data_IF_157848775597
#
_entry.id   IF_157848775597
#
_cell.length_a   1.000
_cell.length_b   1.000
_cell.length_c   1.000
_cell.angle_alpha   90.00
_cell.angle_beta   90.00
_cell.angle_gamma   90.00
#
_symmetry.space_group_name_H-M   'P 1'
#
loop_
_entity.id
_entity.type
_entity.pdbx_description
1 polymer ?
#
# COMPACT_ATOMS: atom_id res chain seq x y z
N UNK A 1 -40.39 -6.30 13.16
CA UNK A 1 -40.07 -7.40 13.37
C UNK A 1 -40.43 -8.22 11.53
N UNK A 2 -39.58 -8.59 11.09
CA UNK A 2 -39.87 -9.41 10.04
C UNK A 2 -39.45 -10.87 9.77
N UNK A 3 -40.50 -11.93 10.08
CA UNK A 3 -40.84 -12.96 10.23
C UNK A 3 -41.22 -13.84 8.83
N UNK A 4 -40.17 -15.44 8.81
CA UNK A 4 -40.60 -15.78 7.67
C UNK A 4 -41.00 -15.33 6.32
N UNK A 5 -40.29 -14.37 6.21
CA UNK A 5 -40.86 -13.48 5.26
C UNK A 5 -40.51 -14.19 3.35
N UNK A 6 -40.87 -14.49 1.84
CA UNK A 6 -40.48 -15.11 1.34
C UNK A 6 -40.34 -14.32 0.05
N UNK A 7 -39.62 -14.21 -0.43
CA UNK A 7 -39.88 -13.19 -2.19
C UNK A 7 -38.59 -13.73 -2.98
N UNK A 8 -38.95 -13.82 -4.43
CA UNK A 8 -37.67 -14.06 -5.32
C UNK A 8 -36.31 -13.31 -4.71
N UNK A 9 -36.38 -11.97 -4.44
CA UNK A 9 -35.43 -11.30 -3.63
C UNK A 9 -35.98 -10.45 -3.15
N UNK A 10 -35.04 -9.87 -1.61
CA UNK A 10 -35.56 -9.25 -0.78
C UNK A 10 -36.60 -9.91 0.06
N UNK A 11 -36.09 -10.64 0.52
CA UNK A 11 -37.34 -11.72 1.34
C UNK A 11 -38.01 -10.94 2.65
N UNK A 12 -37.34 -10.11 2.83
CA UNK A 12 -38.19 -9.36 4.00
C UNK A 12 -38.50 -7.62 2.86
N UNK A 13 -37.56 -7.10 2.76
CA UNK A 13 -37.42 -5.91 1.85
C UNK A 13 -36.44 -6.17 0.26
N UNK A 14 -37.54 -5.26 -0.22
CA UNK A 14 -36.92 -5.56 -2.13
C UNK A 14 -37.36 -4.07 -1.84
N UNK A 15 -36.15 -2.97 -1.70
CA UNK A 15 -35.99 -1.63 -2.42
C UNK A 15 -35.19 -1.43 -3.51
N UNK A 16 -35.55 -0.19 -4.72
CA UNK A 16 -35.10 0.34 -5.73
C UNK A 16 -35.36 1.59 -5.11
N UNK A 17 -33.82 2.22 -5.44
CA UNK A 17 -33.28 3.63 -5.29
C UNK A 17 -33.08 4.47 -6.31
N UNK A 18 -33.99 4.94 -6.93
CA UNK A 18 -34.12 6.05 -8.28
C UNK A 18 -33.80 7.71 -7.77
N UNK A 19 -33.38 8.50 -8.86
CA UNK A 19 -32.81 9.58 -8.36
C UNK A 19 -34.32 10.17 -7.64
N UNK A 20 -33.15 11.47 -6.30
CA UNK A 20 -33.89 11.89 -5.37
C UNK A 20 -34.48 11.13 -3.86
N UNK A 21 -34.68 9.75 -4.16
CA UNK A 21 -35.53 8.80 -3.61
C UNK A 21 -33.88 8.20 -2.25
N UNK A 22 -34.59 8.07 -0.95
CA UNK A 22 -33.73 7.39 0.25
C UNK A 22 -34.42 6.75 0.77
N UNK A 23 -33.61 5.23 1.32
CA UNK A 23 -33.73 4.22 1.86
C UNK A 23 -33.07 4.13 3.60
N UNK A 24 -34.09 4.63 4.26
CA UNK A 24 -33.35 4.34 5.76
C UNK A 24 -33.87 3.14 6.60
N UNK A 25 -33.34 2.52 7.48
CA UNK A 25 -33.54 1.71 8.34
C UNK A 25 -32.78 2.30 9.67
N UNK A 26 -33.43 3.11 10.68
CA UNK A 26 -32.63 4.10 11.57
C UNK A 26 -32.98 3.15 13.01
N UNK A 27 -34.20 2.45 12.64
CA UNK A 27 -34.94 1.92 14.72
C UNK A 27 -34.25 0.83 13.94
N UNK A 28 -34.89 -0.43 15.46
CA UNK A 28 -34.81 -1.27 16.14
C UNK A 28 -35.34 -2.19 14.89
N UNK A 29 -35.01 -3.10 13.67
CA UNK A 29 -35.78 -4.22 13.04
C UNK A 29 -34.56 -5.59 13.14
N UNK A 30 -36.10 -6.17 12.85
CA UNK A 30 -35.43 -8.14 13.25
C UNK A 30 -36.05 -8.62 11.72
N UNK A 31 -34.87 -9.04 11.28
CA UNK A 31 -35.25 -9.94 10.04
C UNK A 31 -35.01 -11.74 10.62
N UNK A 32 -35.75 -12.21 10.89
CA UNK A 32 -35.94 -13.66 11.11
C UNK A 32 -36.33 -14.44 9.98
N UNK A 33 -35.43 -15.60 9.90
CA UNK A 33 -35.88 -16.68 8.65
C UNK A 33 -36.48 -16.07 7.43
N UNK A 34 -35.95 -15.01 7.13
CA UNK A 34 -36.28 -14.64 5.96
C UNK A 34 -35.83 -15.48 4.39
N UNK A 35 -36.33 -15.65 3.77
CA UNK A 35 -36.21 -16.29 2.76
C UNK A 35 -35.80 -15.44 1.23
N UNK A 36 -34.73 -15.44 0.46
CA UNK A 36 -34.72 -15.21 -0.89
C UNK A 36 -34.71 -16.55 -2.14
N UNK A 37 -35.78 -16.85 -2.60
CA UNK A 37 -35.41 -18.25 -3.24
C UNK A 37 -35.70 -18.29 -4.74
N UNK A 38 -35.08 -18.64 -5.31
CA UNK A 38 -35.06 -18.65 -6.86
C UNK A 38 -34.17 -19.93 -7.47
N UNK A 39 -34.49 -20.62 -8.69
CA UNK A 39 -33.81 -21.60 -9.28
C UNK A 39 -32.59 -20.83 -10.80
N UNK A 40 -33.38 -19.51 -10.74
CA UNK A 40 -32.72 -18.40 -11.74
C UNK A 40 -31.13 -17.91 -10.90
N UNK A 41 -30.36 -17.81 -11.65
CA UNK A 41 -29.30 -17.40 -11.60
C UNK A 41 -29.25 -15.16 -11.79
N UNK A 42 -30.45 -15.15 -12.29
CA UNK A 42 -30.48 -13.42 -11.68
C UNK A 42 -31.57 -13.31 -10.75
N UNK A 43 -31.82 -13.77 -9.99
CA UNK A 43 -32.67 -13.64 -8.91
C UNK A 43 -32.21 -14.84 -7.30
N UNK A 44 -33.14 -14.86 -5.96
CA UNK A 44 -33.02 -15.94 -5.00
C UNK A 44 -31.49 -14.60 -4.09
N UNK A 45 -31.90 -13.54 -4.48
CA UNK A 45 -30.30 -12.64 -3.68
C UNK A 45 -31.32 -11.85 -2.55
N UNK A 46 -31.09 -11.55 -1.42
CA UNK A 46 -30.74 -10.42 -0.18
C UNK A 46 -31.97 -11.07 0.40
N UNK A 47 -31.69 -11.99 1.28
CA UNK A 47 -32.35 -13.03 2.15
C UNK A 47 -33.69 -12.62 2.91
N UNK A 48 -32.57 -11.31 3.65
CA UNK A 48 -33.24 -10.03 4.39
C UNK A 48 -33.70 -8.69 3.20
N UNK A 49 -32.78 -8.06 2.92
CA UNK A 49 -32.93 -7.03 2.31
C UNK A 49 -32.01 -7.24 0.97
N UNK A 50 -32.81 -6.57 -0.11
CA UNK A 50 -32.42 -6.71 -1.52
C UNK A 50 -32.76 -4.78 -1.90
N UNK A 51 -31.50 -4.29 -2.53
CA UNK A 51 -31.29 -2.96 -2.65
C UNK A 51 -31.20 -2.69 -4.45
N UNK A 52 -31.55 -2.03 -4.69
CA UNK A 52 -31.44 -1.66 -6.43
C UNK A 52 -31.13 -0.15 -6.33
N UNK A 53 -30.20 0.12 -6.65
CA UNK A 53 -29.70 1.59 -6.47
C UNK A 53 -29.23 1.54 -7.99
N UNK A 54 -30.61 2.72 -8.66
CA UNK A 54 -30.31 3.12 -10.17
C UNK A 54 -29.32 3.68 -10.50
N UNK A 55 -29.32 3.69 -11.89
CA UNK A 55 -27.92 4.68 -12.98
C UNK A 55 -27.28 5.92 -12.03
N UNK A 56 -28.47 6.75 -11.80
CA UNK A 56 -28.32 8.04 -11.68
C UNK A 56 -28.71 8.35 -9.94
N UNK A 57 -28.53 7.17 -8.72
CA UNK A 57 -29.05 7.68 -8.29
C UNK A 57 -27.90 7.83 -7.00
N UNK A 58 -28.23 8.83 -6.42
CA UNK A 58 -26.57 9.62 -5.66
C UNK A 58 -26.19 8.36 -4.39
N UNK A 59 -26.80 7.38 -4.17
CA UNK A 59 -26.38 5.92 -3.19
C UNK A 59 -26.65 6.90 -1.81
N UNK A 60 -27.87 7.24 -1.80
CA UNK A 60 -29.03 7.46 -0.58
C UNK A 60 -29.51 6.41 0.62
N UNK A 61 -28.83 6.11 0.49
CA UNK A 61 -29.25 4.58 1.80
C UNK A 61 -28.43 4.82 2.94
N UNK A 62 -29.43 3.75 4.15
CA UNK A 62 -28.37 3.62 5.13
C UNK A 62 -29.31 2.30 6.13
N UNK A 63 -28.87 1.47 5.99
CA UNK A 63 -29.01 0.25 6.96
C UNK A 63 -28.72 0.36 8.20
N UNK A 64 -29.10 0.73 8.96
CA UNK A 64 -28.92 0.99 10.36
C UNK A 64 -28.08 0.31 11.55
N UNK A 65 -27.93 1.17 12.70
CA UNK A 65 -26.90 0.25 13.83
C UNK A 65 -27.55 -0.87 14.78
N UNK A 66 -28.90 -0.71 14.61
CA UNK A 66 -29.80 -1.53 15.52
C UNK A 66 -30.57 -2.45 14.30
N UNK A 67 -30.09 -3.26 13.60
CA UNK A 67 -30.56 -4.26 12.59
C UNK A 67 -30.05 -5.56 13.19
N UNK A 68 -31.10 -6.90 13.22
CA UNK A 68 -30.73 -8.29 13.36
C UNK A 68 -31.11 -9.04 12.14
N UNK A 69 -30.20 -9.78 12.52
CA UNK A 69 -30.57 -10.90 10.94
C UNK A 69 -30.40 -12.37 11.71
N UNK A 70 -31.28 -13.20 11.72
CA UNK A 70 -31.06 -14.37 12.51
C UNK A 70 -31.80 -15.25 11.65
N UNK A 71 -31.00 -16.34 11.22
CA UNK A 71 -31.26 -17.44 9.82
C UNK A 71 -32.06 -17.54 8.66
N UNK A 72 -31.86 -15.99 8.24
CA UNK A 72 -32.21 -15.57 6.79
C UNK A 72 -31.39 -16.59 5.45
N UNK A 73 -31.99 -16.94 4.56
CA UNK A 73 -31.37 -17.56 3.53
C UNK A 73 -31.52 -16.39 2.12
N UNK A 74 -30.47 -16.88 0.96
CA UNK A 74 -30.69 -16.97 -0.16
C UNK A 74 -30.21 -18.05 -0.66
N UNK A 75 -30.85 -18.15 -1.87
CA UNK A 75 -30.58 -18.91 -3.30
C UNK A 75 -29.13 -19.15 -3.63
N UNK A 76 -29.32 -17.44 -3.28
CA UNK A 76 -27.76 -17.37 -4.43
C UNK A 76 -26.76 -16.59 -3.53
N UNK A 77 -27.10 -15.32 -3.29
CA UNK A 77 -26.14 -14.39 -2.44
C UNK A 77 -26.77 -13.33 -1.61
N UNK A 78 -25.98 -13.09 -1.04
CA UNK A 78 -26.69 -12.23 0.23
C UNK A 78 -27.71 -12.54 1.27
N UNK A 79 -27.65 -13.62 1.83
CA UNK A 79 -28.04 -13.71 2.70
C UNK A 79 -29.40 -12.57 3.86
N UNK A 80 -28.54 -11.53 4.08
CA UNK A 80 -29.00 -10.48 4.82
C UNK A 80 -29.20 -9.43 3.67
N UNK A 81 -28.07 -9.19 2.73
CA UNK A 81 -28.13 -8.02 2.31
C UNK A 81 -27.39 -8.51 1.20
N UNK A 82 -28.04 -7.90 -0.16
CA UNK A 82 -27.70 -8.03 -1.25
C UNK A 82 -27.80 -6.10 -1.76
N UNK A 83 -26.76 -5.82 -2.56
CA UNK A 83 -27.14 -4.59 -3.22
C UNK A 83 -26.16 -4.68 -4.48
N UNK A 84 -27.54 -4.04 -5.50
CA UNK A 84 -27.00 -4.05 -6.61
C UNK A 84 -26.66 -2.39 -7.13
N UNK A 85 -25.59 -2.11 -7.69
CA UNK A 85 -25.30 -0.84 -8.04
C UNK A 85 -24.48 -0.38 -8.94
N UNK A 86 -24.21 1.05 -9.52
CA UNK A 86 -23.44 0.94 -10.49
C UNK A 86 -21.09 0.51 -9.75
N UNK A 87 -21.48 0.98 -8.64
CA UNK A 87 -20.05 1.10 -8.25
C UNK A 87 -19.88 0.71 -6.35
N UNK A 88 -19.71 -0.13 -6.07
CA UNK A 88 -19.80 -0.53 -4.77
C UNK A 88 -18.27 0.53 -3.87
N UNK A 89 -17.16 0.23 -4.67
CA UNK A 89 -16.25 1.60 -3.77
C UNK A 89 -16.68 2.95 -3.56
N UNK A 90 -17.16 3.02 -4.82
CA UNK A 90 -18.28 4.84 -4.91
C UNK A 90 -19.39 4.71 -4.18
N UNK A 91 -19.79 3.40 -3.61
CA UNK A 91 -20.85 3.86 -2.83
C UNK A 91 -20.62 4.07 -1.35
N UNK A 92 -19.34 3.68 -0.81
CA UNK A 92 -18.66 3.38 0.27
C UNK A 92 -19.66 3.04 1.58
N UNK A 93 -19.34 1.39 1.07
CA UNK A 93 -20.28 0.95 1.99
C UNK A 93 -20.29 1.09 3.58
N UNK A 94 -19.28 1.10 3.84
CA UNK A 94 -18.98 1.94 5.43
C UNK A 94 -19.75 3.08 6.06
N UNK A 95 -20.01 3.90 4.74
CA UNK A 95 -21.04 5.08 5.08
C UNK A 95 -22.38 4.75 5.22
N UNK A 96 -22.81 3.99 4.69
CA UNK A 96 -23.96 3.07 3.73
C UNK A 96 -24.49 1.93 5.24
N UNK A 97 -23.77 0.85 6.09
CA UNK A 97 -23.87 0.04 6.24
C UNK A 97 -23.45 -0.30 7.59
N UNK A 98 -24.36 0.05 8.98
CA UNK A 98 -24.10 0.55 10.14
C UNK A 98 -24.05 -0.52 11.02
N UNK A 99 -24.69 -1.81 10.74
CA UNK A 99 -24.95 -2.52 12.03
C UNK A 99 -23.18 -3.30 12.58
N UNK A 100 -23.24 -3.56 13.59
CA UNK A 100 -22.33 -4.28 13.71
C UNK A 100 -21.90 -5.37 13.57
N UNK A 101 -21.10 -6.03 12.37
CA UNK A 101 -20.85 -6.96 11.62
C UNK A 101 -19.59 -7.63 12.50
N UNK A 102 -19.12 -6.80 13.35
CA UNK A 102 -17.23 -7.79 13.57
C UNK A 102 -18.22 -8.30 15.30
N UNK A 103 -19.03 -8.27 15.92
CA UNK A 103 -19.72 -9.25 16.70
C UNK A 103 -19.34 -10.70 16.32
N UNK A 104 -18.90 -11.65 17.33
CA UNK A 104 -18.44 -13.33 17.12
C UNK A 104 -19.84 -13.76 16.48
N UNK A 105 -20.79 -13.43 17.10
CA UNK A 105 -22.16 -13.93 17.25
C UNK A 105 -22.68 -13.77 15.68
N UNK A 106 -22.34 -13.16 14.95
CA UNK A 106 -22.66 -12.81 13.41
C UNK A 106 -22.32 -13.36 12.63
N UNK A 107 -23.32 -14.66 12.19
CA UNK A 107 -22.82 -15.37 10.70
C UNK A 107 -22.73 -14.49 9.50
N UNK A 108 -20.95 -14.58 9.19
CA UNK A 108 -20.90 -13.57 8.13
C UNK A 108 -20.84 -14.16 6.64
N UNK A 109 -21.08 -16.34 6.60
CA UNK A 109 -20.91 -16.59 5.72
C UNK A 109 -22.50 -16.16 4.91
N UNK A 110 -22.05 -16.30 3.09
CA UNK A 110 -23.20 -15.49 2.68
C UNK A 110 -24.06 -14.03 3.13
N UNK A 111 -23.50 -13.53 3.64
CA UNK A 111 -24.12 -12.13 4.67
C UNK A 111 -24.25 -11.14 3.89
N UNK A 112 -23.69 -10.44 3.20
CA UNK A 112 -23.89 -9.35 2.53
C UNK A 112 -22.70 -9.21 1.37
N UNK A 113 -23.59 -9.19 0.12
CA UNK A 113 -23.09 -9.08 -0.93
C UNK A 113 -23.72 -7.90 -1.75
N UNK A 114 -22.77 -7.71 -3.15
CA UNK A 114 -23.15 -6.99 -4.16
C UNK A 114 -22.76 -7.09 -5.37
N UNK A 115 -22.92 -6.42 -6.46
CA UNK A 115 -22.94 -6.59 -7.91
C UNK A 115 -22.97 -4.99 -8.37
N UNK A 116 -22.22 -5.01 -9.72
CA UNK A 116 -21.91 -4.23 -10.23
C UNK A 116 -22.79 -3.70 -10.98
N UNK A 117 -22.83 -2.86 -11.85
CA UNK A 117 -23.87 -2.95 -13.38
C UNK A 117 -23.30 -2.14 -14.70
N UNK A 118 -21.99 -0.84 -13.82
CA UNK A 118 -21.11 0.01 -14.63
C UNK A 118 -20.24 -1.22 -15.41
N UNK A 119 -20.13 -1.12 -16.63
CA UNK A 119 -18.94 -1.56 -17.27
C UNK A 119 -17.37 -1.43 -17.30
N UNK A 120 -16.39 -2.26 -17.13
CA UNK A 120 -15.10 -2.18 -16.93
C UNK A 120 -14.18 -1.01 -17.18
N UNK A 121 -14.85 -0.58 -18.33
CA UNK A 121 -14.22 0.60 -19.18
C UNK A 121 -14.62 1.87 -18.48
N UNK A 122 -15.58 2.20 -17.66
CA UNK A 122 -16.09 2.90 -16.68
C UNK A 122 -15.64 3.04 -15.51
N UNK A 123 -15.50 1.71 -14.74
CA UNK A 123 -15.02 1.25 -13.52
C UNK A 123 -13.47 1.42 -13.63
N UNK A 124 -12.57 1.54 -14.61
CA UNK A 124 -10.87 1.25 -14.70
C UNK A 124 -10.73 -0.10 -13.80
N UNK A 125 -11.26 -1.11 -13.93
CA UNK A 125 -11.01 -2.63 -13.02
C UNK A 125 -12.09 -3.60 -14.04
N UNK A 126 -11.78 -4.98 -13.44
CA UNK A 126 -12.75 -5.76 -13.35
C UNK A 126 -14.35 -5.18 -12.29
N UNK A 127 -15.41 -5.76 -13.20
CA UNK A 127 -16.73 -5.77 -12.24
C UNK A 127 -17.18 -6.39 -11.11
N UNK A 128 -17.02 -5.84 -10.03
CA UNK A 128 -17.53 -7.21 -8.78
C UNK A 128 -18.95 -7.63 -8.75
N UNK A 129 -19.06 -8.73 -9.50
CA UNK A 129 -20.23 -9.34 -9.34
C UNK A 129 -20.65 -10.42 -8.49
N UNK A 130 -21.24 -10.55 -7.68
CA UNK A 130 -21.47 -11.16 -6.68
C UNK A 130 -20.76 -11.48 -5.40
N UNK A 131 -19.97 -9.76 -5.41
CA UNK A 131 -19.13 -10.21 -4.33
C UNK A 131 -19.04 -9.86 -3.26
N UNK A 132 -18.14 -10.39 -2.19
CA UNK A 132 -18.44 -10.18 -0.56
C UNK A 132 -18.09 -8.70 -0.44
N UNK A 133 -19.11 -7.81 0.03
CA UNK A 133 -18.98 -6.44 0.38
C UNK A 133 -18.07 -6.49 1.62
N UNK A 134 -18.19 -7.57 2.17
CA UNK A 134 -17.95 -7.93 3.84
C UNK A 134 -16.39 -7.52 3.87
N UNK A 135 -15.81 -8.07 2.39
CA UNK A 135 -14.28 -8.01 2.98
C UNK A 135 -13.64 -6.51 2.74
N UNK A 136 -14.28 -5.83 2.43
CA UNK A 136 -14.04 -3.92 2.00
C UNK A 136 -14.07 -3.54 3.50
N UNK A 137 -14.69 -3.93 4.40
CA UNK A 137 -15.07 -3.32 5.60
C UNK A 137 -14.37 -3.92 6.48
N UNK A 138 -13.85 -4.56 6.38
CA UNK A 138 -13.05 -5.53 7.54
C UNK A 138 -11.49 -4.86 7.23
N UNK A 139 -11.06 -4.95 8.79
CA UNK A 139 -9.39 -4.35 9.02
C UNK A 139 -8.56 -5.39 7.87
N UNK A 140 -7.94 -4.56 7.21
CA UNK A 140 -6.85 -4.69 5.95
C UNK A 140 -5.38 -4.73 6.84
N UNK A 141 -4.77 -6.20 6.81
CA UNK A 141 -3.38 -6.47 6.93
C UNK A 141 -2.46 -7.51 5.91
N UNK A 142 -1.79 -7.23 5.02
CA UNK A 142 -1.33 -7.74 3.57
C UNK A 142 0.14 -7.49 3.67
N UNK A 143 1.36 -8.35 3.45
CA UNK A 143 2.16 -7.87 3.22
C UNK A 143 2.45 -7.27 1.95
N UNK A 144 1.37 -7.60 0.83
CA UNK A 144 1.45 -6.36 0.13
C UNK A 144 0.49 -5.06 0.07
N UNK A 145 1.11 -3.97 0.21
CA UNK A 145 0.52 -2.81 0.78
C UNK A 145 0.09 -1.65 -0.10
N UNK A 146 -1.01 -0.67 -0.66
CA UNK A 146 -0.94 0.00 -1.66
C UNK A 146 -1.37 1.42 -0.73
N UNK A 147 -0.48 2.66 -1.36
CA UNK A 147 -0.19 3.96 -0.89
C UNK A 147 -0.88 4.91 -2.12
N UNK A 148 -1.48 6.07 -1.45
CA UNK A 148 -2.06 7.00 -2.49
C UNK A 148 -1.88 8.22 -1.82
N UNK A 149 -1.23 9.39 -2.26
CA UNK A 149 -1.63 10.68 -1.98
C UNK A 149 -3.40 10.99 -1.98
N UNK A 150 -3.27 10.68 -3.08
CA UNK A 150 -4.92 10.67 -3.47
C UNK A 150 -5.95 10.44 -2.46
N UNK A 151 -6.35 11.96 -2.38
CA UNK A 151 -7.39 11.71 -1.09
C UNK A 151 -9.00 10.95 -1.41
N UNK A 152 -9.66 11.16 -2.91
CA UNK A 152 -10.01 10.64 -3.33
C UNK A 152 -10.49 9.22 -3.30
N UNK A 153 -9.17 8.56 -3.28
CA UNK A 153 -9.19 7.15 -3.50
C UNK A 153 -9.07 6.58 -1.89
N UNK A 154 -8.11 7.22 -1.34
CA UNK A 154 -7.01 6.88 -0.04
C UNK A 154 -7.26 7.51 1.13
N UNK A 155 -7.40 6.77 2.08
CA UNK A 155 -7.87 7.63 3.81
C UNK A 155 -6.86 6.67 4.65
N UNK A 156 -6.18 7.08 5.56
CA UNK A 156 -5.63 6.29 6.96
C UNK A 156 -6.32 5.67 7.71
N UNK A 157 -7.08 4.59 7.65
CA UNK A 157 -8.16 3.29 7.86
C UNK A 157 -8.00 2.30 8.78
N UNK A 158 -8.27 1.34 9.20
CA UNK A 158 -7.72 0.11 9.28
C UNK A 158 -8.20 -1.05 8.47
N UNK A 159 -8.75 -0.60 7.54
CA UNK A 159 -8.91 -1.08 5.99
C UNK A 159 -7.96 -0.79 5.10
N UNK A 160 -7.93 0.54 5.27
CA UNK A 160 -6.79 0.92 4.00
C UNK A 160 -5.22 -0.30 3.66
N UNK A 161 -5.06 0.04 2.84
CA UNK A 161 -4.10 -0.60 1.82
C UNK A 161 -4.19 -1.32 0.70
N UNK A 162 -5.17 -1.24 0.28
CA UNK A 162 -5.92 -1.76 -0.75
C UNK A 162 -5.52 -0.95 -1.96
N UNK A 163 -5.83 -2.20 -3.12
CA UNK A 163 -5.72 -1.04 -4.67
C UNK A 163 -7.17 -0.20 -4.54
N UNK A 164 -7.86 -0.36 -4.41
CA UNK A 164 -9.51 0.67 -3.98
C UNK A 164 -9.44 1.21 -2.54
N UNK A 165 -8.40 1.31 -1.85
CA UNK A 165 -8.59 1.87 -0.98
C UNK A 165 -7.17 2.27 0.12
N UNK A 166 -6.15 2.74 -0.87
CA UNK A 166 -4.92 2.86 -0.63
C UNK A 166 -4.81 4.18 0.81
N UNK A 167 -3.71 3.69 1.52
CA UNK A 167 -3.39 4.32 3.16
C UNK A 167 -2.42 5.46 2.18
N UNK A 168 -2.24 6.48 2.88
CA UNK A 168 -2.31 8.08 2.22
C UNK A 168 -0.72 7.97 2.54
N UNK A 169 -0.43 7.74 3.27
CA UNK A 169 1.59 7.99 3.91
C UNK A 169 1.81 6.20 4.28
N UNK A 170 3.31 6.53 4.15
CA UNK A 170 3.75 5.04 3.99
C UNK A 170 4.29 4.84 5.77
N UNK A 171 4.16 5.93 6.45
CA UNK A 171 4.33 5.24 8.00
C UNK A 171 2.65 4.72 8.54
N UNK A 172 2.11 4.86 8.02
CA UNK A 172 0.33 4.29 8.26
C UNK A 172 0.40 3.08 7.62
N UNK A 173 0.97 2.75 6.70
CA UNK A 173 1.06 1.76 5.76
C UNK A 173 1.81 0.40 6.39
N UNK A 174 3.21 0.89 7.51
CA UNK A 174 3.94 0.03 7.51
C UNK A 174 3.44 -0.90 9.02
N UNK A 175 2.28 -0.05 9.61
CA UNK A 175 1.99 -0.63 10.44
C UNK A 175 0.26 -1.04 9.90
N UNK A 176 0.55 -1.80 8.51
CA UNK A 176 -0.45 -2.82 7.62
C UNK A 176 -0.30 -4.12 7.65
N UNK A 177 1.84 -4.40 7.95
CA UNK A 177 1.73 -5.60 7.11
C UNK A 177 1.66 -6.23 8.22
N UNK A 178 1.09 -7.97 7.57
CA UNK A 178 0.87 -9.42 8.67
C UNK A 178 1.95 -9.92 9.10
N UNK A 179 2.73 -9.79 8.54
CA UNK A 179 4.29 -10.59 8.94
C UNK A 179 5.21 -10.10 9.90
N UNK A 180 5.23 -10.07 11.04
CA UNK A 180 6.10 -9.40 11.92
C UNK A 180 7.74 -9.13 11.40
N UNK A 181 7.98 -8.01 11.61
CA UNK A 181 10.00 -8.09 11.23
C UNK A 181 10.62 -8.87 12.50
N UNK A 182 11.76 -9.42 12.07
CA UNK A 182 12.53 -9.56 12.68
C UNK A 182 13.42 -8.83 13.15
N UNK A 183 13.18 -9.31 14.85
CA UNK A 183 14.30 -8.44 15.81
C UNK A 183 15.33 -9.71 16.56
N UNK A 184 15.60 -8.79 18.08
CA UNK A 184 16.73 -9.45 18.40
C UNK A 184 16.39 -11.62 19.07
N UNK A 185 15.06 -11.17 19.20
CA UNK A 185 14.49 -12.68 19.82
C UNK A 185 14.12 -13.31 18.96
N UNK A 186 13.18 -12.97 17.71
CA UNK A 186 13.08 -13.76 16.97
C UNK A 186 14.09 -14.21 15.32
N UNK A 187 14.89 -13.64 15.65
CA UNK A 187 15.84 -13.73 14.37
C UNK A 187 16.45 -15.18 14.34
N UNK A 188 16.35 -15.94 12.90
CA UNK A 188 16.88 -17.32 13.40
C UNK A 188 17.96 -17.97 13.56
N UNK A 189 18.30 -18.52 14.40
CA UNK A 189 20.05 -19.13 14.35
C UNK A 189 20.55 -20.03 13.34
N UNK A 190 19.43 -20.30 12.48
CA UNK A 190 20.03 -21.37 11.69
C UNK A 190 19.63 -20.73 10.37
N UNK A 191 19.64 -20.48 9.48
CA UNK A 191 19.02 -20.43 8.11
C UNK A 191 18.93 -21.24 7.41
N UNK A 192 19.26 -22.78 7.75
CA UNK A 192 18.58 -23.73 6.53
C UNK A 192 17.02 -24.08 6.58
N UNK A 193 16.16 -23.31 5.57
CA UNK A 193 14.62 -23.77 5.46
C UNK A 193 14.03 -22.45 6.28
N UNK A 194 14.49 -21.29 6.95
CA UNK A 194 13.87 -20.01 7.17
C UNK A 194 13.00 -19.50 6.46
N UNK A 195 11.65 -19.09 6.92
CA UNK A 195 11.14 -17.98 5.97
C UNK A 195 11.56 -16.64 5.92
N UNK A 196 11.60 -16.83 4.74
CA UNK A 196 11.93 -14.81 4.24
C UNK A 196 10.66 -14.04 4.48
N UNK A 197 10.92 -12.67 4.75
CA UNK A 197 9.67 -11.94 5.03
C UNK A 197 10.30 -10.56 4.24
N UNK A 198 9.16 -10.94 3.42
CA UNK A 198 9.16 -9.67 2.21
C UNK A 198 7.83 -8.63 2.74
N UNK A 199 8.33 -7.63 2.12
CA UNK A 199 7.18 -6.31 2.16
C UNK A 199 7.34 -5.71 0.81
N UNK A 200 5.70 -5.79 0.43
CA UNK A 200 5.90 -4.55 -1.34
C UNK A 200 4.52 -3.65 -0.33
N UNK A 201 4.98 -2.21 -1.28
CA UNK A 201 4.78 -1.30 -0.90
C UNK A 201 4.84 -0.42 -2.52
N UNK A 202 3.34 -0.20 -2.97
CA UNK A 202 3.00 0.13 -4.11
C UNK A 202 2.55 0.90 -4.11
N UNK A 203 3.30 1.85 -4.65
CA UNK A 203 2.59 3.33 -4.87
C UNK A 203 2.10 3.89 -6.05
N UNK A 204 0.97 4.75 -6.01
CA UNK A 204 0.06 4.98 -7.15
C UNK A 204 -0.41 6.28 -6.98
N UNK A 205 -0.31 6.96 -7.96
CA UNK A 205 0.36 8.62 -8.68
C UNK A 205 1.58 9.38 -7.20
N UNK A 206 1.51 9.03 -6.26
CA UNK A 206 2.34 9.74 -5.69
C UNK A 206 2.01 9.58 -4.11
N UNK A 207 3.26 9.81 -3.41
CA UNK A 207 3.03 10.25 -1.82
C UNK A 207 4.21 10.84 -1.77
N UNK A 208 3.74 11.67 -0.15
CA UNK A 208 5.08 12.35 0.55
C UNK A 208 5.33 11.21 1.48
N UNK A 209 7.18 11.48 1.70
CA UNK A 209 7.64 10.33 3.04
C UNK A 209 8.08 11.35 3.48
N UNK A 210 7.28 11.89 4.79
CA UNK A 210 7.96 12.98 6.34
C UNK A 210 8.87 11.97 7.35
N UNK A 211 9.17 10.55 7.34
CA UNK A 211 9.58 10.16 8.52
C UNK A 211 10.53 8.57 7.86
N UNK A 212 11.31 8.90 8.57
CA UNK A 212 12.51 7.70 8.53
C UNK A 212 11.95 6.53 7.76
N UNK A 213 12.70 5.86 6.83
CA UNK A 213 11.68 4.09 6.52
C UNK A 213 13.30 3.43 6.64
N UNK A 214 12.90 2.61 8.00
CA UNK A 214 14.13 1.73 8.11
C UNK A 214 13.23 0.29 8.46
N UNK A 215 13.59 -0.77 8.58
CA UNK A 215 12.97 -2.18 8.38
C UNK A 215 14.04 -3.20 8.62
N UNK A 216 13.34 -4.44 9.41
CA UNK A 216 14.26 -5.44 9.56
C UNK A 216 13.93 -7.32 8.71
N UNK A 217 13.26 -6.75 7.65
CA UNK A 217 12.57 -7.62 6.92
C UNK A 217 13.95 -8.27 6.01
N UNK A 218 13.64 -9.16 5.37
CA UNK A 218 14.58 -9.82 4.27
C UNK A 218 14.18 -9.14 2.91
N UNK A 219 13.15 -8.57 2.50
CA UNK A 219 12.91 -8.49 1.04
C UNK A 219 11.96 -6.72 1.43
N UNK A 220 12.68 -5.92 0.67
CA UNK A 220 11.45 -4.62 0.59
C UNK A 220 11.71 -4.28 -0.97
N UNK A 221 10.22 -4.33 -1.05
CA UNK A 221 9.96 -3.97 -2.52
C UNK A 221 9.55 -2.33 -2.38
N UNK A 222 9.64 -1.20 -2.84
CA UNK A 222 9.19 -0.80 -3.39
C UNK A 222 8.93 0.24 -4.64
N UNK A 223 7.90 0.19 -5.21
CA UNK A 223 7.41 0.62 -6.70
C UNK A 223 6.21 1.59 -6.89
N UNK A 224 6.70 1.47 -8.25
CA UNK A 224 4.70 2.81 -8.98
C UNK A 224 3.99 1.08 -9.50
N UNK A 225 2.70 1.59 -8.74
CA UNK A 225 1.70 0.49 -9.57
C UNK A 225 1.58 0.16 -11.37
N UNK A 226 1.37 -0.69 -11.62
CA UNK A 226 1.12 -0.70 -13.02
C UNK A 226 0.08 -0.62 -13.92
N UNK A 227 0.07 -0.85 -15.26
CA UNK A 227 -1.18 -0.77 -15.92
C UNK A 227 -2.34 -1.54 -15.53
N UNK A 228 -1.77 -2.80 -15.51
CA UNK A 228 -2.79 -4.60 -15.03
C UNK A 228 -2.91 -4.33 -13.96
N UNK A 229 -2.39 -3.80 -12.95
CA UNK A 229 -3.05 -3.30 -11.80
C UNK A 229 -4.01 -2.77 -11.24
N UNK A 230 -3.76 -1.45 -12.14
CA UNK A 230 -4.66 -0.40 -11.94
C UNK A 230 -4.98 0.23 -13.86
N UNK A 231 -6.31 0.11 -14.13
CA UNK A 231 -6.14 1.03 -15.78
C UNK A 231 -5.91 2.36 -15.49
N UNK A 232 -5.70 3.21 -14.49
CA UNK A 232 -5.40 4.09 -14.61
C UNK A 232 -3.79 4.68 -13.73
N UNK A 233 -3.26 3.77 -13.92
CA UNK A 233 -1.72 3.41 -13.33
C UNK A 233 -0.80 3.66 -14.28
N UNK A 234 -0.86 4.54 -15.66
CA UNK A 234 -0.52 5.21 -17.11
C UNK A 234 1.06 5.13 -16.36
N UNK A 235 1.05 5.88 -15.39
CA UNK A 235 2.32 6.71 -15.29
C UNK A 235 2.99 6.31 -13.62
N UNK A 236 4.29 6.96 -13.54
CA UNK A 236 5.28 6.25 -12.61
C UNK A 236 4.79 6.88 -11.23
N UNK A 237 4.90 6.22 -10.25
CA UNK A 237 4.64 7.01 -8.73
C UNK A 237 5.63 7.80 -8.61
N UNK A 238 5.29 9.08 -7.77
CA UNK A 238 5.74 10.33 -7.60
C UNK A 238 6.50 10.24 -6.19
N UNK A 239 7.46 10.17 -5.77
CA UNK A 239 7.70 10.17 -4.12
C UNK A 239 8.53 11.89 -4.13
N UNK A 240 7.93 12.16 -3.02
CA UNK A 240 8.31 13.68 -2.45
C UNK A 240 9.09 13.21 -0.98
N UNK A 241 10.15 13.20 -0.49
CA UNK A 241 10.83 13.72 0.41
C UNK A 241 10.94 15.04 0.96
N UNK A 242 10.31 15.25 2.18
CA UNK A 242 10.62 16.24 3.15
C UNK A 242 10.54 16.29 4.75
N UNK A 243 10.71 16.79 5.74
CA UNK A 243 11.14 17.15 6.75
C UNK A 243 12.22 16.33 6.88
N UNK A 244 12.00 14.66 7.74
CA UNK A 244 13.05 14.14 8.37
C UNK A 244 13.13 12.55 7.11
N UNK A 245 11.77 12.71 5.89
CA UNK A 245 11.67 11.77 5.45
C UNK A 245 12.95 11.07 4.59
N UNK A 246 13.41 9.79 4.39
CA UNK A 246 14.86 9.34 4.11
C UNK A 246 14.30 7.51 4.18
N UNK A 247 15.29 6.79 3.14
CA UNK A 247 15.06 5.72 3.30
C UNK A 247 16.38 5.06 3.74
N UNK A 248 16.06 4.52 4.72
CA UNK A 248 17.66 3.95 5.24
C UNK A 248 18.12 2.42 4.96
N UNK A 249 19.19 2.35 4.85
CA UNK A 249 20.14 0.78 4.49
C UNK A 249 20.80 0.90 5.20
N UNK A 250 21.00 -0.23 6.18
CA UNK A 250 22.43 -0.42 7.22
C UNK A 250 23.02 -1.70 6.95
N UNK A 251 24.20 -1.90 7.21
CA UNK A 251 24.93 -2.88 7.47
C UNK A 251 25.12 -3.28 8.77
N UNK A 252 24.20 -2.80 9.40
CA UNK A 252 24.20 -3.64 10.69
C UNK A 252 21.94 -3.24 11.30
N UNK A 253 21.61 -4.55 11.76
CA UNK A 253 20.43 -4.29 12.43
C UNK A 253 20.41 -3.30 13.41
N UNK A 254 18.78 -3.10 13.56
CA UNK A 254 18.67 -1.74 14.57
C UNK A 254 18.95 -2.28 16.02
N UNK A 255 18.73 -3.30 16.47
CA UNK A 255 19.59 -4.16 17.61
C UNK A 255 20.95 -4.08 17.88
N UNK A 256 21.71 -4.10 16.68
CA UNK A 256 22.82 -3.99 16.99
C UNK A 256 23.52 -2.43 16.93
N UNK A 257 22.74 -1.53 15.95
CA UNK A 257 23.20 -0.25 16.43
C UNK A 257 22.94 -0.24 18.05
N UNK A 258 21.95 -0.74 18.64
CA UNK A 258 21.73 -0.29 20.08
C UNK A 258 22.60 -0.80 21.05
N UNK A 259 23.66 -1.33 20.49
CA UNK A 259 24.75 -2.02 21.51
C UNK A 259 24.31 -3.94 21.49
N UNK A 260 23.45 -4.99 20.82
CA UNK A 260 23.91 -5.97 20.71
C UNK A 260 24.34 -6.47 19.53
N UNK A 261 25.92 -5.94 19.84
CA UNK A 261 25.96 -6.89 18.65
C UNK A 261 26.99 -8.03 18.58
N UNK A 262 26.89 -8.79 19.66
CA UNK A 262 26.85 -10.30 19.35
C UNK A 262 25.28 -10.87 18.85
N UNK A 263 24.36 -10.18 18.59
CA UNK A 263 23.03 -11.08 18.02
C UNK A 263 23.56 -10.64 16.87
N UNK A 264 23.18 -11.86 15.90
CA UNK A 264 22.77 -11.82 14.27
C UNK A 264 21.89 -11.68 14.09
N UNK A 265 22.25 -10.97 12.35
CA UNK A 265 21.29 -9.89 11.69
C UNK A 265 20.94 -10.73 10.44
N UNK A 266 20.11 -10.33 9.49
CA UNK A 266 19.31 -10.79 8.43
C UNK A 266 19.65 -10.34 7.19
N UNK A 267 20.65 -10.97 6.23
CA UNK A 267 20.89 -10.07 5.08
C UNK A 267 19.00 -9.55 4.43
N UNK A 268 19.51 -8.04 4.03
CA UNK A 268 18.59 -7.49 3.51
C UNK A 268 18.85 -7.35 1.96
N UNK A 269 17.33 -7.05 1.17
CA UNK A 269 17.09 -6.59 -0.15
C UNK A 269 16.09 -5.51 -0.42
N UNK A 270 16.61 -4.60 -0.86
CA UNK A 270 15.90 -3.40 -0.90
C UNK A 270 15.38 -2.80 -2.57
N UNK A 271 14.61 -3.51 -3.15
CA UNK A 271 13.83 -3.33 -4.81
C UNK A 271 13.36 -2.12 -4.84
N UNK A 272 13.75 -1.16 -5.74
CA UNK A 272 13.18 0.73 -5.43
C UNK A 272 12.95 0.38 -7.27
N UNK A 273 11.70 0.57 -7.69
CA UNK A 273 11.54 0.75 -9.42
C UNK A 273 10.24 1.40 -9.61
N UNK A 274 10.59 1.79 -10.93
CA UNK A 274 9.15 1.92 -11.98
C UNK A 274 8.94 3.79 -11.04
N UNK A 275 9.36 4.67 -10.61
CA UNK A 275 9.26 5.54 -9.59
C UNK A 275 9.87 6.72 -10.21
N UNK A 276 9.21 7.80 -9.92
CA UNK A 276 9.77 9.30 -10.05
C UNK A 276 10.10 9.94 -8.71
N UNK A 277 11.45 10.65 -8.36
CA UNK A 277 11.70 10.94 -7.40
C UNK A 277 11.56 12.71 -7.70
N UNK A 278 10.84 13.10 -6.38
CA UNK A 278 11.42 15.12 -6.29
C UNK A 278 12.36 15.28 -5.64
N UNK A 279 13.46 16.02 -5.82
CA UNK A 279 14.46 16.43 -5.10
C UNK A 279 13.96 17.76 -4.46
N UNK A 280 13.63 17.89 -3.42
CA UNK A 280 12.91 19.32 -2.92
C UNK A 280 14.50 20.67 -2.16
N UNK A 281 13.66 21.26 -1.85
CA UNK A 281 14.66 22.40 -1.66
C UNK A 281 14.93 22.10 0.23
N UNK A 282 14.11 21.15 0.63
CA UNK A 282 13.94 20.61 2.28
C UNK A 282 15.42 20.61 2.19
N UNK A 283 15.88 22.06 3.37
CA UNK A 283 17.35 21.77 4.04
C UNK A 283 17.91 21.15 5.27
N UNK A 284 16.53 20.38 5.83
CA UNK A 284 16.50 18.88 6.64
C UNK A 284 16.66 17.85 6.14
N UNK A 285 16.17 17.72 5.01
CA UNK A 285 16.87 16.56 4.11
C UNK A 285 18.30 16.46 3.40
N UNK A 286 18.98 15.37 4.12
CA UNK A 286 20.25 15.32 3.28
C UNK A 286 20.44 14.47 2.15
N UNK A 287 19.59 13.41 2.04
CA UNK A 287 19.51 12.80 1.37
C UNK A 287 18.03 12.14 1.39
N UNK A 288 17.92 11.32 0.16
CA UNK A 288 16.59 10.84 -0.07
C UNK A 288 16.91 9.30 0.51
N UNK A 289 18.06 8.47 -0.19
CA UNK A 289 18.28 7.17 0.51
C UNK A 289 19.62 7.67 0.92
N UNK A 290 19.62 7.15 2.26
CA UNK A 290 20.94 6.71 2.90
C UNK A 290 21.47 5.18 3.26
N UNK A 291 22.85 5.18 2.91
CA UNK A 291 23.53 3.96 3.11
C UNK A 291 24.09 4.29 4.67
N UNK A 292 24.54 3.29 5.43
CA UNK A 292 24.81 3.06 6.61
C UNK A 292 26.12 2.44 6.88
N UNK A 293 27.16 1.97 6.96
CA UNK A 293 28.03 1.06 6.82
C UNK A 293 28.96 1.28 8.40
N UNK A 294 29.19 0.00 9.24
CA UNK A 294 30.06 0.55 10.34
C UNK A 294 31.56 -0.03 9.87
N UNK A 295 32.31 0.29 10.85
CA UNK A 295 33.72 0.19 11.17
C UNK A 295 33.87 -1.24 11.94
N UNK A 296 32.77 -1.81 12.36
CA UNK A 296 32.66 -3.19 13.31
C UNK A 296 31.92 -4.18 12.35
N UNK A 297 31.70 -3.94 10.95
CA UNK A 297 30.99 -4.87 10.18
C UNK A 297 31.98 -6.28 9.87
N UNK A 298 33.06 -6.35 9.87
CA UNK A 298 33.46 -7.44 9.64
C UNK A 298 33.59 -8.39 10.58
N UNK A 299 32.84 -7.87 11.37
CA UNK A 299 32.19 -9.14 13.01
C UNK A 299 30.81 -9.51 13.09
N UNK A 300 30.06 -8.49 12.51
CA UNK A 300 28.42 -8.18 12.87
C UNK A 300 27.81 -8.12 12.10
N UNK A 301 28.30 -7.58 10.67
CA UNK A 301 27.68 -7.08 9.71
C UNK A 301 26.85 -8.03 8.67
N UNK A 302 25.58 -7.51 8.36
CA UNK A 302 25.00 -8.26 7.25
C UNK A 302 24.99 -7.64 5.65
N UNK A 303 24.82 -8.16 4.56
CA UNK A 303 24.71 -8.18 3.86
C UNK A 303 23.35 -7.46 3.15
N UNK A 304 23.74 -5.85 2.31
CA UNK A 304 22.67 -5.12 2.00
C UNK A 304 22.57 -4.88 0.46
N UNK A 305 21.41 -5.50 -0.24
CA UNK A 305 21.92 -5.03 -1.72
C UNK A 305 20.39 -3.95 -2.14
N UNK A 306 21.12 -3.28 -2.60
CA UNK A 306 20.06 -2.14 -2.77
C UNK A 306 20.17 -1.91 -4.58
N UNK A 307 18.73 -2.44 -5.17
CA UNK A 307 18.78 -1.90 -6.68
C UNK A 307 17.53 -0.82 -6.83
N UNK A 308 18.04 -0.23 -7.72
CA UNK A 308 17.29 0.89 -8.40
C UNK A 308 17.18 0.61 -9.53
N UNK A 309 15.96 0.65 -10.30
CA UNK A 309 15.72 0.37 -11.53
C UNK A 309 14.46 1.06 -12.49
N UNK A 310 14.82 1.33 -13.48
CA UNK A 310 13.27 2.06 -14.11
C UNK A 310 12.85 3.37 -13.23
N UNK A 311 13.89 4.56 -13.46
CA UNK A 311 13.38 5.46 -12.15
C UNK A 311 14.12 6.88 -13.04
N UNK A 312 12.98 8.02 -12.85
CA UNK A 312 13.44 9.26 -13.05
C UNK A 312 13.59 10.22 -11.75
N UNK A 313 14.99 10.66 -11.74
CA UNK A 313 14.97 11.86 -11.11
C UNK A 313 14.90 13.33 -11.35
N UNK A 314 14.45 14.15 -10.88
CA UNK A 314 14.09 15.58 -11.20
C UNK A 314 14.10 16.64 -9.63
N UNK A 315 14.65 17.91 -10.20
CA UNK A 315 13.83 18.67 -9.15
C UNK A 315 12.75 19.30 -9.28
N UNK A 316 12.12 19.38 -7.85
CA UNK A 316 10.79 19.99 -7.92
C UNK A 316 10.88 21.81 -8.36
N UNK A 317 11.86 22.74 -8.56
CA UNK A 317 11.91 23.61 -9.18
C UNK A 317 13.50 24.14 -9.54
N UNK A 318 13.50 24.51 -10.51
CA UNK A 318 14.97 24.83 -11.29
C UNK A 318 15.52 26.12 -11.07
N UNK A 319 14.91 26.66 -10.07
CA UNK A 319 15.06 28.53 -9.92
C UNK A 319 16.25 28.32 -8.32
N UNK A 320 16.22 27.23 -7.88
CA UNK A 320 17.42 27.40 -6.80
C UNK A 320 18.34 26.02 -6.19
N UNK A 321 19.46 26.25 -5.69
CA UNK A 321 20.60 24.96 -5.92
C UNK A 321 19.53 24.19 -4.67
N UNK A 322 19.98 22.62 -4.62
CA UNK A 322 19.38 21.73 -3.29
C UNK A 322 20.68 21.15 -3.10
N UNK A 323 20.69 21.21 -1.81
CA UNK A 323 21.73 20.49 -0.81
C UNK A 323 21.56 18.87 -0.17
N UNK A 324 20.29 18.43 -0.97
CA UNK A 324 19.78 16.91 -0.85
C UNK A 324 20.20 16.14 -1.95
N UNK A 325 20.89 14.78 -2.19
CA UNK A 325 21.54 13.79 -2.62
C UNK A 325 20.66 13.31 -2.95
N UNK A 326 20.24 12.40 -3.81
CA UNK A 326 19.45 11.48 -4.43
C UNK A 326 20.02 10.22 -3.38
N UNK A 327 21.33 9.49 -3.31
CA UNK A 327 22.00 8.36 -2.46
C UNK A 327 23.63 8.89 -1.78
N UNK A 328 23.40 8.88 -0.47
CA UNK A 328 24.28 9.04 0.03
C UNK A 328 24.66 7.97 1.24
N UNK A 329 26.17 8.10 1.10
CA UNK A 329 26.82 7.11 1.98
C UNK A 329 27.12 7.89 3.57
N UNK A 330 26.88 7.63 4.43
CA UNK A 330 27.54 8.23 6.15
C UNK A 330 27.00 7.57 7.31
N UNK A 331 28.29 7.30 7.62
CA UNK A 331 29.74 7.87 7.32
C UNK A 331 30.75 6.85 6.28
N UNK A 332 30.22 5.88 6.14
CA UNK A 332 30.93 5.35 5.33
C UNK A 332 30.14 3.98 4.16
N UNK A 333 30.27 3.55 3.42
CA UNK A 333 29.88 1.94 2.66
C UNK A 333 31.18 1.20 3.15
N UNK A 334 30.27 0.40 3.12
CA UNK A 334 31.20 -1.35 3.77
C UNK A 334 31.22 -2.41 2.26
N UNK A 335 31.99 -3.47 3.30
CA UNK A 335 32.08 -4.01 1.35
C UNK A 335 30.79 -5.56 1.54
N UNK A 336 29.72 -5.14 2.61
CA UNK A 336 28.61 -5.60 2.68
C UNK A 336 27.75 -5.09 2.27
N UNK A 337 27.82 -3.54 1.11
CA UNK A 337 26.53 -3.40 0.33
C UNK A 337 26.81 -3.51 -0.24
N UNK A 338 26.00 -3.65 -1.46
CA UNK A 338 25.81 -3.70 -3.19
C UNK A 338 25.06 -2.73 -3.30
N UNK A 339 24.96 -2.07 -4.55
CA UNK A 339 24.24 -1.09 -5.26
C UNK A 339 24.10 -1.57 -6.60
N UNK A 340 22.87 -1.34 -7.33
CA UNK A 340 22.53 -1.78 -8.32
C UNK A 340 21.56 -0.92 -8.83
N UNK A 341 22.26 0.40 -9.84
CA UNK A 341 21.29 1.31 -10.35
C UNK A 341 21.16 0.76 -12.21
N UNK A 342 19.82 0.74 -12.57
CA UNK A 342 20.09 0.35 -13.73
C UNK A 342 18.59 1.40 -14.35
N UNK A 343 18.59 1.81 -15.96
CA UNK A 343 17.93 2.79 -16.38
C UNK A 343 17.16 3.72 -15.59
N UNK A 344 18.47 4.60 -14.79
CA UNK A 344 17.74 5.50 -14.21
C UNK A 344 18.08 6.97 -14.87
N UNK A 345 17.09 8.19 -15.25
CA UNK A 345 17.74 8.96 -15.71
C UNK A 345 17.39 10.46 -14.78
N UNK A 346 18.05 10.86 -14.72
CA UNK A 346 18.34 12.09 -14.00
C UNK A 346 18.40 13.66 -14.73
N UNK A 347 17.54 14.38 -14.58
CA UNK A 347 17.39 15.67 -15.20
C UNK A 347 17.05 16.78 -14.47
N UNK A 348 16.99 18.24 -15.13
CA UNK A 348 17.19 19.15 -14.83
C UNK A 348 17.68 19.50 -12.95
N UNK A 349 18.34 18.82 -12.39
CA UNK A 349 19.37 19.06 -11.17
C UNK A 349 20.18 19.69 -10.86
N UNK A 350 20.05 21.03 -9.89
CA UNK A 350 20.81 21.73 -9.65
C UNK A 350 21.67 21.75 -8.00
N UNK A 351 22.85 21.17 -7.86
CA UNK A 351 23.51 21.05 -6.57
C UNK A 351 24.18 21.97 -6.40
N UNK A 352 24.50 21.97 -4.98
CA UNK A 352 25.31 22.99 -3.96
C UNK A 352 26.07 21.76 -3.12
N UNK A 353 27.51 22.01 -2.83
CA UNK A 353 27.95 21.39 -1.59
C UNK A 353 27.84 19.92 -2.02
N UNK A 354 27.05 19.25 -2.55
CA UNK A 354 27.10 18.07 -2.53
C UNK A 354 26.76 17.38 -4.16
N UNK A 355 26.64 15.80 -4.17
CA UNK A 355 26.54 15.42 -5.19
C UNK A 355 24.98 14.39 -5.58
N UNK A 356 24.40 13.91 -6.41
CA UNK A 356 23.27 13.04 -6.62
C UNK A 356 23.49 12.01 -6.19
N UNK A 357 24.66 11.36 -5.93
CA UNK A 357 25.11 9.86 -5.92
C UNK A 357 26.49 10.34 -4.96
N UNK A 358 26.59 10.59 -3.90
CA UNK A 358 27.78 11.01 -2.82
C UNK A 358 28.38 9.52 -2.01
N UNK A 359 29.27 9.00 -2.33
CA UNK A 359 29.82 7.55 -1.81
C UNK A 359 31.33 7.61 -0.92
N UNK A 360 31.17 7.65 0.08
CA UNK A 360 32.80 7.68 0.77
C UNK A 360 32.73 6.50 1.01
N UNK A 361 33.92 5.68 0.93
CA UNK A 361 34.82 4.63 1.28
C UNK A 361 36.11 4.16 1.65
N UNK A 362 36.24 2.98 1.85
CA UNK A 362 37.63 2.97 2.27
C UNK A 362 38.19 2.30 0.95
N UNK A 363 39.40 2.72 0.34
CA UNK A 363 39.52 2.49 -0.83
C UNK A 363 40.65 1.34 -0.89
N UNK A 364 40.99 0.98 0.13
CA UNK A 364 42.46 0.24 0.48
C UNK A 364 41.85 -1.29 0.89
N UNK A 365 40.20 -0.99 1.16
CA UNK A 365 39.37 -2.26 1.66
C UNK A 365 38.30 -2.67 0.36
N UNK A 366 37.98 -1.60 0.12
CA UNK A 366 37.14 -2.25 -1.28
C UNK A 366 37.58 -1.41 -2.86
N UNK A 367 37.07 -2.60 -3.58
CA UNK A 367 37.02 -1.85 -4.85
C UNK A 367 35.56 -1.87 -5.68
N UNK A 368 35.54 -0.36 -5.94
CA UNK A 368 34.28 0.24 -6.53
C UNK A 368 33.52 -0.44 -7.44
N UNK A 369 33.82 -1.23 -8.42
CA UNK A 369 33.56 -2.22 -9.09
C UNK A 369 32.10 -3.68 -8.30
N UNK A 370 32.92 -3.47 -6.82
CA UNK A 370 32.23 -4.84 -6.35
C UNK A 370 30.96 -3.98 -5.70
N UNK A 371 31.58 -2.74 -4.81
CA UNK A 371 30.01 -2.09 -4.33
C UNK A 371 28.53 -1.49 -5.83
N UNK A 372 29.47 -0.94 -6.73
CA UNK A 372 28.49 0.18 -7.49
C UNK A 372 28.47 -0.96 -8.82
N UNK A 373 27.42 -0.93 -9.43
CA UNK A 373 27.09 -1.34 -10.81
C UNK A 373 25.97 -0.54 -11.37
N UNK A 374 26.20 0.43 -12.42
CA UNK A 374 25.40 1.19 -13.38
C UNK A 374 25.37 1.16 -14.71
N UNK A 375 24.30 0.68 -15.44
CA UNK A 375 24.18 0.35 -16.10
C UNK A 375 22.45 1.28 -17.00
N UNK A 376 22.66 1.37 -18.75
CA UNK A 376 22.08 1.99 -18.99
C UNK A 376 21.08 3.38 -18.58
N UNK A 377 21.87 4.02 -17.56
CA UNK A 377 21.76 5.29 -16.95
C UNK A 377 22.15 6.11 -17.65
N UNK A 378 21.19 7.62 -17.15
CA UNK A 378 21.40 8.80 -18.19
C UNK A 378 21.47 10.01 -17.42
N UNK A 379 22.27 10.79 -17.47
CA UNK A 379 22.31 12.30 -17.17
C UNK A 379 21.84 12.97 -18.89
N UNK A 380 20.65 13.67 -18.35
CA UNK A 380 19.87 14.59 -19.44
C UNK A 380 19.27 16.17 -18.55
N UNK A 381 20.03 16.86 -19.77
CA UNK A 381 19.82 18.46 -19.36
C UNK A 381 20.74 18.81 -17.71
N UNK A 382 21.94 19.84 -17.66
CA UNK A 382 22.19 20.20 -16.57
C UNK A 382 22.13 20.00 -15.23
N UNK A 383 22.92 18.68 -15.31
CA UNK A 383 23.50 18.40 -13.89
C UNK A 383 25.23 18.84 -13.31
N UNK A 384 25.12 19.51 -12.32
CA UNK A 384 26.32 19.80 -12.16
C UNK A 384 27.17 18.94 -11.26
N UNK A 385 26.36 18.00 -10.37
CA UNK A 385 27.20 17.04 -9.92
C UNK A 385 26.70 15.62 -9.83
N UNK A 386 27.42 14.66 -10.66
CA UNK A 386 25.93 13.17 -10.72
C UNK A 386 26.80 12.51 -9.97
N UNK A 387 28.26 12.35 -9.85
CA UNK A 387 28.82 11.37 -8.56
C UNK A 387 29.98 11.60 -8.09
N UNK A 388 30.16 12.03 -6.52
CA UNK A 388 31.22 12.38 -5.80
C UNK A 388 31.51 10.48 -4.83
N UNK A 389 32.51 10.92 -5.30
CA UNK A 389 33.60 9.48 -4.38
C UNK A 389 34.50 9.86 -3.57
N UNK A 390 34.44 9.93 -2.01
CA UNK A 390 35.18 10.40 -1.03
C UNK A 390 36.02 9.22 -0.47
N UNK A 391 37.32 9.05 -0.48
CA UNK A 391 38.37 8.33 0.27
C UNK A 391 38.13 9.09 2.03
N UNK A 392 37.94 8.05 2.40
CA UNK A 392 38.17 8.23 4.30
C UNK A 392 39.22 8.38 4.58
#
# INVERSE_FOLDING_TARGET
>A
MMKKCKALNGGGIYSTISTMEQFIINEEVYFEECEAFSTSLQQGRGGAIYINVGQDAPYEFTVGVNLHFNLNKASQYGRDLFIYCKNIIVMKPDRRILYDMLNETYDKVNAIFGTEYALETELGRPQMIDFDILSLMLPYYNDIIYISQDQSISENTYKCGRIYLPCVTLSYAEGKVITPEWNADTVPLDRTGAQQINYTYIIFQGIEVTLPFETEVDNVVIRGAFPDEYLFATQRGILIFTQSGQIICSDLSQWQQQGQLDQRSINQNFYIHHLEFVLTEDSEIKSIIKIIGSSSHNNYGRNVELKIEDIIIYQESSLYNITCGFLVAEPIITQLVRISIVDVIAEDIYMIDTALIDLQYEPDVIQLDNILSNQHSKVANQIQKFLLLKKD
#
